data_IF_478328235694
#
_entry.id   IF_478328235694
#
_cell.length_a   1.000
_cell.length_b   1.000
_cell.length_c   1.000
_cell.angle_alpha   90.00
_cell.angle_beta   90.00
_cell.angle_gamma   90.00
#
_symmetry.space_group_name_H-M   'P 1'
#
loop_
_entity.id
_entity.type
_entity.pdbx_description
1 polymer ?
#
# COMPACT_ATOMS: atom_id res chain seq x y z
N UNK A 1 -6.54 -16.47 -17.25
CA UNK A 1 -6.64 -15.02 -16.93
C UNK A 1 -8.02 -14.83 -16.15
N UNK A 2 -7.71 -14.18 -15.59
CA UNK A 2 -8.95 -13.57 -14.59
C UNK A 2 -9.91 -12.81 -15.47
N UNK A 3 -11.10 -13.03 -15.35
CA UNK A 3 -11.84 -11.79 -16.48
C UNK A 3 -12.08 -10.47 -15.54
N UNK A 4 -12.21 -9.49 -16.69
CA UNK A 4 -12.46 -8.37 -16.45
C UNK A 4 -13.82 -8.17 -15.77
N UNK A 5 -13.61 -7.07 -14.99
CA UNK A 5 -14.56 -6.51 -13.98
C UNK A 5 -15.35 -7.87 -12.90
N UNK A 6 -14.46 -8.38 -12.36
CA UNK A 6 -14.73 -10.19 -11.61
C UNK A 6 -14.75 -9.53 -10.22
N UNK A 7 -13.54 -8.88 -9.58
CA UNK A 7 -13.19 -8.31 -8.43
C UNK A 7 -14.04 -6.87 -7.89
N UNK A 8 -14.69 -7.47 -6.69
CA UNK A 8 -15.01 -5.89 -5.93
C UNK A 8 -13.59 -5.45 -5.08
N UNK A 9 -12.91 -6.58 -4.88
CA UNK A 9 -11.73 -5.99 -3.65
C UNK A 9 -10.52 -6.47 -4.74
N UNK A 10 -9.28 -5.77 -4.75
CA UNK A 10 -7.96 -6.17 -4.78
C UNK A 10 -6.96 -5.33 -4.02
N UNK A 11 -6.39 -6.49 -3.33
CA UNK A 11 -5.66 -6.12 -2.06
C UNK A 11 -4.22 -6.45 -2.52
N UNK A 12 -3.52 -5.34 -2.14
CA UNK A 12 -1.89 -6.00 -2.25
C UNK A 12 -1.23 -5.39 -0.71
N UNK A 13 -0.04 -5.98 -0.50
CA UNK A 13 0.83 -5.56 1.06
C UNK A 13 2.59 -6.05 0.42
N UNK A 14 3.31 -5.00 0.78
CA UNK A 14 4.39 -5.39 0.66
C UNK A 14 5.17 -5.94 -0.76
N UNK A 15 4.77 -5.34 -1.83
CA UNK A 15 4.79 -6.39 -3.34
C UNK A 15 5.36 -5.39 -4.20
N UNK A 16 5.17 -4.05 -4.26
CA UNK A 16 5.11 -3.15 -5.16
C UNK A 16 6.37 -2.66 -5.43
N UNK A 17 7.28 -2.56 -4.07
CA UNK A 17 8.76 -2.39 -3.88
C UNK A 17 9.59 -3.16 -4.61
N UNK A 18 9.03 -4.70 -4.49
CA UNK A 18 10.08 -5.63 -4.78
C UNK A 18 10.04 -5.43 -6.22
N UNK A 19 9.37 -4.81 -7.15
CA UNK A 19 8.89 -5.64 -9.11
C UNK A 19 9.89 -4.87 -9.55
N UNK A 20 10.50 -5.14 -10.39
CA UNK A 20 11.82 -5.10 -11.46
C UNK A 20 12.08 -3.62 -11.99
N UNK A 21 10.50 -2.76 -12.13
CA UNK A 21 10.89 -1.75 -12.64
C UNK A 21 9.28 -0.96 -12.49
N UNK A 22 9.31 -0.05 -12.50
CA UNK A 22 8.02 1.61 -12.89
C UNK A 22 6.74 0.75 -13.45
N UNK A 23 7.48 0.40 -14.09
CA UNK A 23 6.36 0.10 -15.99
C UNK A 23 5.42 -1.61 -15.33
N UNK A 24 6.32 -2.45 -14.55
CA UNK A 24 5.77 -2.93 -13.94
C UNK A 24 4.93 -3.35 -12.73
N UNK A 25 5.35 -2.32 -12.03
CA UNK A 25 4.31 -1.34 -11.07
C UNK A 25 3.10 -0.87 -11.75
N UNK A 26 3.48 0.01 -12.81
CA UNK A 26 1.93 -0.06 -13.53
C UNK A 26 1.36 -0.54 -14.31
N UNK A 27 1.43 -2.05 -14.84
CA UNK A 27 0.99 -2.43 -15.44
C UNK A 27 0.66 -3.74 -14.54
N UNK A 28 0.94 -3.74 -13.29
CA UNK A 28 0.20 -4.31 -12.11
C UNK A 28 -0.95 -3.78 -12.11
N UNK A 29 -0.47 -2.32 -11.30
CA UNK A 29 -1.86 -1.64 -11.12
C UNK A 29 -3.13 -1.26 -12.49
N UNK A 30 -3.11 -1.71 -13.86
CA UNK A 30 -3.90 -1.30 -14.70
C UNK A 30 -4.67 -2.99 -14.83
N UNK A 31 -3.44 -4.35 -14.46
CA UNK A 31 -4.43 -5.53 -14.60
C UNK A 31 -5.16 -5.35 -12.76
N UNK A 32 -5.21 -4.79 -12.25
CA UNK A 32 -5.94 -4.81 -10.75
C UNK A 32 -7.30 -3.98 -11.14
N UNK A 33 -6.39 -2.78 -12.09
CA UNK A 33 -7.92 -1.89 -11.98
C UNK A 33 -8.91 -3.02 -13.74
N UNK A 34 -8.12 -3.59 -13.97
CA UNK A 34 -9.03 -3.87 -15.35
C UNK A 34 -9.89 -5.26 -14.44
N UNK A 35 -9.33 -6.15 -13.08
CA UNK A 35 -10.18 -7.28 -13.15
C UNK A 35 -11.01 -6.42 -11.74
N UNK A 36 -11.02 -5.05 -11.52
CA UNK A 36 -11.54 -4.73 -11.13
C UNK A 36 -13.66 -3.97 -11.52
N UNK A 37 -14.61 -4.32 -10.71
CA UNK A 37 -15.65 -4.21 -11.02
C UNK A 37 -15.86 -2.50 -11.27
N UNK A 38 -16.63 -2.11 -11.87
CA UNK A 38 -16.86 -0.58 -11.55
C UNK A 38 -17.47 -0.18 -10.34
N UNK A 39 -16.73 0.73 -9.20
CA UNK A 39 -17.16 0.91 -7.78
C UNK A 39 -16.17 -0.41 -7.20
N UNK A 40 -15.40 -1.45 -7.73
CA UNK A 40 -14.56 -2.18 -7.10
C UNK A 40 -13.29 -1.09 -6.61
N UNK A 41 -12.78 -1.67 -5.34
CA UNK A 41 -11.78 -0.81 -4.81
C UNK A 41 -10.47 -1.97 -4.84
N UNK A 42 -9.29 -0.87 -5.19
CA UNK A 42 -7.99 -1.47 -4.81
C UNK A 42 -7.18 -0.76 -3.50
N UNK A 43 -6.99 -2.02 -2.75
CA UNK A 43 -6.31 -1.09 -1.37
C UNK A 43 -4.91 -1.40 -1.64
N UNK A 44 -4.34 -0.63 -0.85
CA UNK A 44 -2.09 -1.10 -0.69
C UNK A 44 -1.95 -0.65 0.75
N UNK A 45 -1.17 -1.33 0.79
CA UNK A 45 -0.17 -1.27 2.07
C UNK A 45 0.93 -1.26 1.91
N UNK A 46 2.22 -0.58 2.29
CA UNK A 46 3.34 -0.76 2.05
C UNK A 46 4.80 0.29 2.55
N UNK A 47 5.77 -0.12 2.61
CA UNK A 47 6.83 0.74 3.28
C UNK A 47 6.65 2.42 2.71
N UNK A 48 6.47 3.28 3.33
CA UNK A 48 6.53 4.36 2.58
C UNK A 48 7.59 5.28 3.10
N UNK A 49 8.63 5.35 1.90
CA UNK A 49 10.15 5.77 2.06
C UNK A 49 10.04 7.24 2.68
N UNK A 50 9.40 8.02 2.90
CA UNK A 50 9.20 9.33 3.62
C UNK A 50 9.19 9.44 4.63
N UNK A 51 8.65 8.18 5.38
CA UNK A 51 8.78 7.88 6.84
C UNK A 51 9.72 6.38 7.28
N UNK A 52 10.08 6.19 6.67
CA UNK A 52 10.96 4.43 7.21
C UNK A 52 12.46 5.37 6.15
N UNK A 53 12.64 6.36 5.80
CA UNK A 53 13.96 7.05 5.33
C UNK A 53 15.05 5.57 4.83
N UNK A 54 16.23 6.09 5.68
CA UNK A 54 17.40 4.69 4.94
C UNK A 54 17.16 3.16 5.37
N UNK A 55 16.15 2.72 5.60
CA UNK A 55 15.74 1.29 6.81
C UNK A 55 14.86 1.06 5.32
N UNK A 56 14.10 2.06 3.85
CA UNK A 56 13.60 1.50 3.27
C UNK A 56 14.82 0.27 2.33
N UNK A 57 15.80 0.98 2.11
CA UNK A 57 17.04 0.41 1.46
C UNK A 57 17.61 -0.63 2.18
N UNK A 58 17.72 -1.29 3.91
CA UNK A 58 18.07 -2.29 4.31
C UNK A 58 18.20 -3.76 3.39
N UNK A 59 16.62 -3.73 2.73
CA UNK A 59 16.70 -4.87 1.81
C UNK A 59 17.10 -4.82 0.37
N UNK A 60 17.97 -6.33 0.19
CA UNK A 60 18.41 -6.21 -1.14
C UNK A 60 17.65 -6.13 -2.27
N UNK A 61 15.81 -6.70 -2.45
CA UNK A 61 15.31 -6.77 -3.36
C UNK A 61 14.12 -5.62 -3.39
N UNK A 62 14.20 -4.73 -2.66
CA UNK A 62 13.60 -3.31 -2.66
C UNK A 62 14.21 -2.68 -3.70
N UNK A 63 13.28 -2.66 -5.04
CA UNK A 63 14.13 -1.89 -6.25
C UNK A 63 13.20 -0.36 -6.34
N UNK A 64 11.75 -0.68 -5.84
CA UNK A 64 10.88 0.48 -6.23
C UNK A 64 10.98 1.68 -5.57
N UNK A 65 11.26 2.77 -5.62
CA UNK A 65 10.73 3.61 -4.04
C UNK A 65 9.53 4.06 -4.26
N UNK A 66 8.60 3.70 -3.03
CA UNK A 66 7.26 4.21 -3.03
C UNK A 66 6.79 5.44 -2.21
N UNK A 67 6.44 5.92 -1.82
CA UNK A 67 4.91 6.88 -0.93
C UNK A 67 3.85 6.66 -1.02
N UNK A 68 3.19 7.64 -0.41
CA UNK A 68 2.37 7.36 -0.19
C UNK A 68 1.58 8.15 -1.66
N UNK A 69 2.26 9.44 -1.75
CA UNK A 69 2.21 10.61 -2.62
C UNK A 69 2.53 10.05 -4.31
N UNK A 70 3.49 9.39 -4.66
CA UNK A 70 3.73 8.61 -5.83
C UNK A 70 2.47 7.98 -6.01
N UNK A 71 2.69 7.00 -5.41
CA UNK A 71 1.42 6.02 -5.64
C UNK A 71 -0.20 6.61 -5.82
N UNK A 72 -0.34 7.59 -5.11
CA UNK A 72 -1.49 8.41 -5.38
C UNK A 72 -1.55 8.66 -6.61
N UNK A 73 -0.32 9.40 -7.44
CA UNK A 73 -0.73 10.20 -8.62
C UNK A 73 -0.25 9.41 -9.22
N UNK A 74 -0.08 7.89 -9.74
CA UNK A 74 0.21 7.02 -10.31
C UNK A 74 -1.22 6.25 -10.39
N UNK A 75 -1.61 5.98 -9.60
CA UNK A 75 -3.08 5.50 -9.51
C UNK A 75 -4.61 6.66 -10.26
N UNK A 76 -4.24 7.78 -9.80
CA UNK A 76 -5.15 9.08 -10.39
C UNK A 76 -4.63 8.75 -12.02
N UNK A 77 -3.67 8.85 -12.21
CA UNK A 77 -2.95 8.62 -13.85
C UNK A 77 -3.60 7.88 -14.78
N UNK A 78 -4.03 6.20 -14.06
CA UNK A 78 -4.65 5.15 -14.18
C UNK A 78 -6.46 4.67 -13.99
N UNK A 79 -6.70 6.49 -13.65
CA UNK A 79 -8.33 6.86 -13.57
C UNK A 79 -9.04 6.42 -12.28
N UNK A 80 -7.66 5.51 -11.19
CA UNK A 80 -8.85 5.43 -10.62
C UNK A 80 -9.08 6.84 -9.41
N UNK A 81 -10.12 6.49 -8.97
CA UNK A 81 -10.16 7.50 -7.60
C UNK A 81 -9.60 7.62 -6.02
N UNK A 82 -9.24 7.93 -5.64
CA UNK A 82 -8.16 7.97 -4.35
C UNK A 82 -9.23 8.12 -3.60
N UNK A 83 -9.66 7.49 -2.60
CA UNK A 83 -10.40 7.24 -1.48
C UNK A 83 -9.91 7.79 -0.20
N UNK A 84 -8.57 7.25 0.05
CA UNK A 84 -8.45 7.08 1.22
C UNK A 84 -7.16 6.64 0.98
N UNK A 85 -6.20 8.35 1.78
CA UNK A 85 -5.03 7.99 1.62
C UNK A 85 -4.08 8.14 3.36
N UNK A 86 -3.60 7.22 3.58
CA UNK A 86 -2.82 7.88 5.33
C UNK A 86 -1.72 7.20 4.86
N UNK A 87 -0.63 8.56 5.24
CA UNK A 87 1.01 8.59 4.96
C UNK A 87 1.53 7.65 6.13
N UNK A 88 1.19 7.35 7.39
CA UNK A 88 1.37 6.54 8.41
C UNK A 88 -0.06 5.43 9.11
N UNK A 89 0.69 4.47 9.41
CA UNK A 89 -0.49 3.68 9.04
C UNK A 89 -0.39 2.52 9.84
N UNK A 90 0.63 1.16 9.77
CA UNK A 90 0.83 0.34 10.24
C UNK A 90 2.63 0.54 10.81
N UNK A 91 3.24 0.06 11.82
CA UNK A 91 4.46 0.36 12.44
C UNK A 91 5.30 -0.88 11.04
N UNK A 92 6.60 -0.41 10.53
CA UNK A 92 7.52 -0.88 9.58
C UNK A 92 8.57 -1.65 10.38
N UNK A 93 8.08 -2.87 10.59
CA UNK A 93 9.13 -3.35 11.57
C UNK A 93 9.58 -4.94 11.08
N UNK A 94 10.62 -5.28 10.66
CA UNK A 94 11.01 -6.21 10.32
C UNK A 94 11.56 -7.08 11.87
N UNK A 95 11.98 -6.59 12.74
CA UNK A 95 12.62 -7.15 13.50
C UNK A 95 11.92 -6.39 14.73
N UNK A 96 10.84 -6.35 15.15
CA UNK A 96 9.79 -5.53 16.10
C UNK A 96 9.89 -6.90 17.20
N UNK A 97 10.66 -6.15 18.32
CA UNK A 97 11.15 -6.69 19.92
C UNK A 97 9.38 -6.68 20.73
N UNK A 98 8.71 -6.42 19.83
CA UNK A 98 6.89 -5.97 20.48
C UNK A 98 6.12 -7.35 20.07
N UNK A 99 5.47 -7.90 21.15
CA UNK A 99 4.80 -8.92 21.23
C UNK A 99 3.45 -8.95 19.83
N UNK A 100 3.41 -9.84 18.92
CA UNK A 100 2.36 -9.67 18.18
C UNK A 100 1.33 -10.26 18.64
N UNK A 101 0.69 -9.42 19.67
CA UNK A 101 -0.66 -10.13 20.30
C UNK A 101 -1.34 -9.28 19.81
N UNK A 102 -2.86 -9.98 19.28
CA UNK A 102 -3.86 -9.59 18.61
C UNK A 102 -4.70 -8.77 18.72
N UNK A 103 -4.48 -8.57 20.17
CA UNK A 103 -5.17 -7.88 21.31
C UNK A 103 -4.68 -6.31 21.50
N UNK A 104 -3.06 -6.37 21.35
CA UNK A 104 -2.71 -5.17 20.98
C UNK A 104 -2.29 -4.45 19.75
N UNK A 105 -2.75 -5.16 18.23
CA UNK A 105 -3.27 -4.74 17.15
C UNK A 105 -4.35 -3.92 17.13
N UNK A 106 -5.32 -4.47 17.65
CA UNK A 106 -6.62 -4.58 18.29
C UNK A 106 -6.69 -3.53 18.73
N UNK A 107 -5.94 -2.79 19.47
CA UNK A 107 -5.89 -1.53 20.63
C UNK A 107 -5.22 -0.77 19.78
N UNK A 108 -4.55 -0.87 18.82
CA UNK A 108 -3.55 0.03 17.86
C UNK A 108 -4.22 0.51 17.19
N UNK A 109 -4.86 -0.28 16.48
CA UNK A 109 -6.06 0.00 15.27
C UNK A 109 -7.02 1.48 15.80
N UNK A 110 -7.19 0.98 17.15
CA UNK A 110 -8.71 2.27 17.39
C UNK A 110 -8.18 3.28 17.53
N UNK A 111 -6.49 3.32 17.93
CA UNK A 111 -5.83 4.90 18.29
C UNK A 111 -5.32 5.33 17.16
N UNK A 112 -6.09 6.11 16.42
CA UNK A 112 -5.41 7.07 15.31
C UNK A 112 -4.34 7.71 15.57
N UNK A 113 -4.28 8.08 16.71
CA UNK A 113 -3.15 9.04 16.83
C UNK A 113 -1.51 8.52 17.04
N UNK A 114 -1.41 6.93 17.51
CA UNK A 114 -0.39 6.10 17.72
C UNK A 114 0.27 6.18 16.02
N UNK A 115 -0.88 6.24 15.18
CA UNK A 115 -0.21 6.05 14.05
C UNK A 115 0.81 6.83 13.14
N UNK A 116 0.49 8.20 13.77
CA UNK A 116 1.15 9.40 13.40
C UNK A 116 2.70 9.08 14.09
N UNK A 117 3.15 8.43 15.14
CA UNK A 117 4.26 8.49 15.74
C UNK A 117 4.39 6.89 15.29
N UNK A 118 4.32 5.96 15.23
CA UNK A 118 4.29 4.48 14.86
C UNK A 118 4.24 4.11 13.64
N UNK A 119 3.94 4.70 12.71
CA UNK A 119 3.49 4.22 11.50
C UNK A 119 4.49 4.11 10.61
N UNK A 120 4.80 3.60 9.81
CA UNK A 120 5.71 3.51 8.75
C UNK A 120 5.69 2.97 7.55
N UNK A 121 4.47 2.34 7.19
CA UNK A 121 3.44 1.48 6.46
C UNK A 121 2.29 2.76 5.57
N UNK A 122 2.44 2.87 4.65
CA UNK A 122 1.18 3.60 4.13
C UNK A 122 -0.07 3.00 4.08
N UNK A 123 -1.51 3.10 4.33
CA UNK A 123 -2.46 2.95 3.52
C UNK A 123 -3.18 3.53 2.82
N UNK A 124 -3.49 3.02 1.39
CA UNK A 124 -4.21 3.89 0.05
C UNK A 124 -5.25 3.23 0.08
N UNK A 125 -6.39 3.42 -0.40
CA UNK A 125 -7.35 2.65 -0.93
C UNK A 125 -8.11 4.00 -2.29
N UNK A 126 -8.26 3.46 -3.28
CA UNK A 126 -8.80 3.75 -4.28
C UNK A 126 -9.60 3.10 -4.77
N UNK A 127 -10.56 3.70 -5.68
CA UNK A 127 -12.04 2.88 -6.62
C UNK A 127 -12.08 3.52 -7.96
N UNK A 128 -12.06 2.09 -8.71
CA UNK A 128 -12.45 2.33 -10.06
C UNK A 128 -13.88 2.70 -10.47
N UNK A 129 -13.56 4.02 -10.58
CA UNK A 129 -15.00 4.69 -11.46
C UNK A 129 -16.06 4.13 -12.18
#
# INVERSE_FOLDING_TARGET
MLADGSFDVVFTSNLMEHLPSKEDVEKMLGEARRVLKPGGQFIALGPNLRFVGGEYWDFWDHLIPITDRSLAEILTALDFKVVEQRARFLPYTTCSSLPQASWLIRLYLRIPPAWRFFGGQFLLRAAKP
#
